data_IF_951762514144
#
_entry.id   IF_951762514144
#
_cell.length_a   1.000
_cell.length_b   1.000
_cell.length_c   1.000
_cell.angle_alpha   90.00
_cell.angle_beta   90.00
_cell.angle_gamma   90.00
#
_symmetry.space_group_name_H-M   'P 1'
#
loop_
_entity.id
_entity.type
_entity.pdbx_description
1 polymer ?
#
# COMPACT_ATOMS: atom_id res chain seq x y z
N UNK A 1 -50.50 -9.60 5.53
CA UNK A 1 -49.41 -9.68 5.76
C UNK A 1 -48.83 -8.15 5.96
N UNK A 2 -48.77 -7.12 6.93
CA UNK A 2 -47.93 -6.02 6.89
C UNK A 2 -46.62 -6.28 6.80
N UNK A 3 -46.15 -5.30 5.84
CA UNK A 3 -44.84 -5.16 5.40
C UNK A 3 -43.82 -4.69 6.57
N UNK A 4 -44.42 -3.69 7.69
CA UNK A 4 -43.14 -3.16 8.65
C UNK A 4 -42.27 -3.81 9.38
N UNK A 5 -42.38 -5.27 9.30
CA UNK A 5 -41.30 -6.13 9.80
C UNK A 5 -39.97 -6.09 9.13
N UNK A 6 -39.88 -5.23 7.79
CA UNK A 6 -38.42 -5.54 7.56
C UNK A 6 -37.88 -4.10 7.57
N UNK A 7 -38.29 -3.07 8.40
CA UNK A 7 -37.43 -2.00 8.62
C UNK A 7 -35.98 -2.05 9.70
N UNK A 8 -35.14 -1.64 9.28
CA UNK A 8 -34.15 -2.25 10.32
C UNK A 8 -34.44 -1.02 11.51
N UNK A 9 -33.63 -1.89 12.69
CA UNK A 9 -34.31 -1.11 13.87
C UNK A 9 -32.86 0.05 13.90
N UNK A 10 -33.42 0.64 13.87
CA UNK A 10 -32.77 2.41 14.28
C UNK A 10 -31.16 2.16 15.16
N UNK A 11 -29.94 1.69 14.82
CA UNK A 11 -28.74 1.54 15.27
C UNK A 11 -28.72 2.51 16.84
N UNK A 12 -28.65 2.69 17.88
CA UNK A 12 -28.24 3.38 18.68
C UNK A 12 -26.73 4.07 18.03
N UNK A 13 -26.47 4.94 17.91
CA UNK A 13 -25.25 5.82 17.81
C UNK A 13 -24.37 5.19 18.64
N UNK A 14 -23.60 4.41 18.33
CA UNK A 14 -22.64 3.84 18.82
C UNK A 14 -21.11 4.77 18.84
N UNK A 15 -20.36 4.97 19.78
CA UNK A 15 -19.25 6.14 19.31
C UNK A 15 -18.65 5.44 18.47
N UNK A 16 -18.03 6.65 17.16
CA UNK A 16 -17.38 6.47 16.26
C UNK A 16 -16.42 5.27 16.39
N UNK A 17 -16.46 3.64 15.57
CA UNK A 17 -15.60 3.30 15.84
C UNK A 17 -14.47 3.49 15.44
N UNK A 18 -13.54 4.15 15.94
CA UNK A 18 -12.04 3.74 15.32
C UNK A 18 -11.66 2.90 14.10
N UNK A 19 -10.73 3.39 13.04
CA UNK A 19 -10.66 2.36 12.01
C UNK A 19 -9.29 1.77 13.01
N UNK A 20 -8.79 0.20 12.36
CA UNK A 20 -7.76 -0.36 13.02
C UNK A 20 -6.91 -1.10 11.78
N UNK A 21 -6.27 -0.25 11.77
CA UNK A 21 -5.09 -0.66 10.65
C UNK A 21 -3.79 -1.72 11.53
N UNK A 22 -3.54 -3.08 11.17
CA UNK A 22 -2.65 -3.98 11.57
C UNK A 22 -1.89 -3.89 10.58
N UNK A 23 -0.72 -3.06 10.62
CA UNK A 23 0.28 -3.27 9.94
C UNK A 23 1.82 -3.43 10.39
N UNK A 24 2.84 -3.51 9.65
CA UNK A 24 4.08 -3.24 10.01
C UNK A 24 5.20 -2.61 9.54
N UNK A 25 5.91 -1.64 10.46
CA UNK A 25 6.42 -0.21 10.25
C UNK A 25 7.07 -0.45 8.68
N UNK A 26 7.87 -1.91 8.30
CA UNK A 26 8.62 -2.24 6.81
C UNK A 26 7.41 -2.25 5.67
N UNK A 27 6.43 -2.33 5.82
CA UNK A 27 5.50 -2.91 5.01
C UNK A 27 5.28 -1.89 3.94
N UNK A 28 5.71 -2.16 3.12
CA UNK A 28 5.16 -1.48 1.28
C UNK A 28 3.66 -1.03 1.25
N UNK A 29 2.88 -2.68 1.53
CA UNK A 29 1.40 -2.54 1.57
C UNK A 29 1.12 -1.77 2.65
N UNK A 30 1.29 -2.15 4.12
CA UNK A 30 0.99 -1.15 4.88
C UNK A 30 1.09 0.81 4.72
N UNK A 31 2.33 0.61 4.07
CA UNK A 31 2.80 2.26 3.86
C UNK A 31 1.84 2.80 2.64
N UNK A 32 1.17 1.96 2.06
CA UNK A 32 -0.01 2.29 0.93
C UNK A 32 -1.12 2.56 1.49
N UNK A 33 -1.62 2.11 2.41
CA UNK A 33 -2.68 2.23 3.45
C UNK A 33 -2.80 3.30 4.12
N UNK A 34 -1.61 3.47 4.43
CA UNK A 34 -1.22 4.59 5.63
C UNK A 34 -1.28 5.67 4.76
N UNK A 35 -0.48 5.85 3.78
CA UNK A 35 -0.69 6.88 2.78
C UNK A 35 -2.80 7.39 2.70
N UNK A 36 -2.94 6.43 2.38
CA UNK A 36 -4.93 7.02 1.87
C UNK A 36 -5.55 7.15 2.71
N UNK A 37 -5.06 6.63 4.24
CA UNK A 37 -5.72 7.03 5.43
C UNK A 37 -5.68 8.63 5.41
N UNK A 38 -4.36 9.19 5.84
CA UNK A 38 -3.23 10.80 5.51
C UNK A 38 -4.46 11.17 4.21
N UNK A 39 -4.18 10.88 3.22
CA UNK A 39 -4.86 11.85 2.07
C UNK A 39 -6.33 11.87 2.43
N UNK A 40 -6.95 10.94 2.69
CA UNK A 40 -8.30 10.65 3.33
C UNK A 40 -9.01 11.37 4.71
N UNK A 41 -7.48 11.88 5.48
CA UNK A 41 -7.52 12.80 6.75
C UNK A 41 -8.76 11.72 7.58
N UNK A 42 -8.70 10.17 7.46
CA UNK A 42 -9.70 9.40 8.56
C UNK A 42 -8.60 8.59 9.67
N UNK A 43 -8.87 9.26 11.16
CA UNK A 43 -8.01 8.67 12.18
C UNK A 43 -8.15 7.14 12.03
N UNK A 44 -7.23 6.71 12.43
CA UNK A 44 -7.39 5.27 12.81
C UNK A 44 -5.84 5.05 13.99
N UNK A 45 -5.82 3.69 14.41
CA UNK A 45 -4.95 2.78 15.26
C UNK A 45 -4.22 2.08 14.48
N UNK A 46 -3.31 1.90 14.32
CA UNK A 46 -2.08 1.81 14.07
C UNK A 46 -1.96 -0.12 15.29
N UNK A 47 -2.05 -0.97 14.54
CA UNK A 47 -1.49 -1.99 15.69
C UNK A 47 -0.54 -3.03 14.76
N UNK A 48 0.53 -2.88 15.67
CA UNK A 48 1.83 -3.41 15.07
C UNK A 48 1.32 -5.36 14.87
N UNK A 49 1.82 -5.24 13.63
CA UNK A 49 2.16 -7.29 13.46
C UNK A 49 3.48 -7.51 12.87
N UNK A 50 4.27 -7.60 13.94
CA UNK A 50 5.81 -7.87 13.58
C UNK A 50 5.95 -9.56 12.53
N UNK A 51 6.12 -8.75 11.28
CA UNK A 51 5.82 -10.38 9.97
C UNK A 51 7.32 -11.21 10.25
N UNK A 52 8.63 -10.33 10.69
CA UNK A 52 9.58 -10.88 10.71
C UNK A 52 10.14 -11.51 11.80
N UNK A 53 9.36 -11.53 12.82
CA UNK A 53 9.59 -12.63 14.13
C UNK A 53 8.03 -13.46 13.82
N UNK A 54 7.18 -13.31 12.92
CA UNK A 54 6.39 -14.85 12.78
C UNK A 54 5.04 -14.16 13.16
N UNK A 55 5.01 -13.24 13.56
CA UNK A 55 3.70 -13.15 14.30
C UNK A 55 2.47 -12.80 13.40
N UNK A 56 2.70 -12.52 12.44
CA UNK A 56 0.90 -12.99 11.31
C UNK A 56 0.52 -14.62 11.32
N UNK A 57 1.20 -15.28 12.00
CA UNK A 57 0.90 -16.64 12.16
C UNK A 57 0.13 -17.16 13.50
N UNK A 58 0.43 -15.54 14.42
CA UNK A 58 -0.22 -16.23 15.59
C UNK A 58 -1.83 -16.45 15.88
N UNK A 59 -2.37 -17.12 16.71
CA UNK A 59 -3.83 -17.21 16.46
C UNK A 59 -4.44 -16.19 16.58
N UNK A 60 -4.36 -15.09 17.56
CA UNK A 60 -4.81 -13.64 17.41
C UNK A 60 -4.99 -12.89 16.05
N UNK A 61 -3.78 -13.04 15.94
CA UNK A 61 -3.95 -12.17 14.20
C UNK A 61 -4.40 -13.38 13.07
N UNK A 62 -4.17 -14.82 13.08
CA UNK A 62 -5.35 -15.60 12.03
C UNK A 62 -6.72 -15.50 12.45
N UNK A 63 -7.02 -15.14 13.41
CA UNK A 63 -8.56 -14.49 13.07
C UNK A 63 -9.05 -13.05 12.83
N UNK A 64 -8.16 -12.53 12.49
CA UNK A 64 -8.14 -10.93 11.73
C UNK A 64 -7.85 -11.35 10.01
N UNK A 65 -7.01 -11.59 10.01
CA UNK A 65 -6.87 -12.38 8.29
C UNK A 65 -5.84 -13.71 8.57
N UNK A 66 -6.49 -14.30 7.31
CA UNK A 66 -6.52 -15.62 7.03
C UNK A 66 -5.79 -15.76 6.17
N UNK A 67 -5.07 -14.74 5.52
CA UNK A 67 -3.82 -14.51 4.63
C UNK A 67 -2.55 -14.86 5.37
N UNK A 68 -2.64 -14.37 6.56
CA UNK A 68 -1.40 -14.49 7.30
C UNK A 68 -0.27 -13.12 6.29
N UNK A 69 -0.90 -12.15 6.05
CA UNK A 69 -0.10 -10.88 6.25
C UNK A 69 -0.70 -9.48 6.32
N UNK A 70 0.29 -8.33 6.26
CA UNK A 70 -0.38 -7.15 6.36
C UNK A 70 -0.20 -6.35 4.62
N UNK A 71 -1.19 -5.42 4.45
CA UNK A 71 -2.29 -4.57 5.75
C UNK A 71 -3.71 -5.49 6.09
N UNK A 72 -3.85 -5.42 7.37
CA UNK A 72 -5.79 -5.73 7.53
C UNK A 72 -6.15 -4.39 7.82
N UNK A 73 -7.25 -3.50 7.34
CA UNK A 73 -7.99 -2.44 8.15
C UNK A 73 -9.09 -2.99 8.49
N UNK A 74 -9.73 -2.86 9.72
CA UNK A 74 -10.63 -3.17 10.52
C UNK A 74 -11.75 -2.18 10.59
N UNK A 75 -13.05 -2.18 9.85
CA UNK A 75 -13.51 -1.15 10.40
C UNK A 75 -15.17 -1.00 10.62
N UNK A 76 -16.04 -0.85 11.67
CA UNK A 76 -17.04 -1.22 11.95
C UNK A 76 -17.53 -2.89 11.83
N UNK A 77 -16.13 -3.55 12.37
CA UNK A 77 -16.60 -4.91 12.75
C UNK A 77 -16.09 -5.68 11.05
N UNK A 78 -16.13 -5.02 10.03
CA UNK A 78 -15.37 -5.57 8.63
C UNK A 78 -13.87 -5.57 8.71
N UNK A 79 -13.35 -6.70 8.28
CA UNK A 79 -11.64 -6.69 8.09
C UNK A 79 -11.61 -7.14 6.29
N UNK A 80 -10.80 -6.02 6.00
CA UNK A 80 -11.01 -5.66 4.61
C UNK A 80 -9.01 -5.99 4.48
N UNK A 81 -8.50 -6.89 3.88
CA UNK A 81 -7.35 -7.27 3.01
C UNK A 81 -7.03 -6.54 2.13
N UNK A 82 -5.92 -6.86 1.68
CA UNK A 82 -5.40 -6.58 0.51
C UNK A 82 -4.99 -5.00 0.02
N UNK A 83 -4.01 -4.20 0.59
CA UNK A 83 -3.53 -2.58 0.22
C UNK A 83 -4.40 -1.68 -1.09
N UNK A 84 -4.84 -2.78 -2.26
CA UNK A 84 -5.54 -1.80 -3.42
C UNK A 84 -6.85 -2.47 -2.75
N UNK A 85 -7.89 -3.02 -2.22
CA UNK A 85 -9.34 -3.46 -1.85
C UNK A 85 -9.20 -2.43 -0.71
N UNK A 86 -8.59 -1.97 0.24
CA UNK A 86 -8.48 -1.25 1.38
C UNK A 86 -8.46 0.26 0.42
N UNK A 87 -7.62 0.83 0.11
CA UNK A 87 -7.51 2.17 -0.88
C UNK A 87 -8.91 2.08 -1.32
N UNK A 88 -9.69 1.65 -2.39
CA UNK A 88 -10.38 1.89 -2.95
C UNK A 88 -11.93 1.89 -2.35
N UNK A 89 -11.79 0.79 -1.22
CA UNK A 89 -13.10 1.20 0.20
C UNK A 89 -12.68 2.46 0.61
N UNK A 90 -11.48 3.11 1.47
CA UNK A 90 -11.18 4.27 1.77
C UNK A 90 -11.91 5.41 0.84
N UNK A 91 -11.98 5.33 -0.68
CA UNK A 91 -12.29 6.31 -1.72
C UNK A 91 -13.74 6.23 -1.94
N UNK A 92 -14.30 4.87 -1.45
CA UNK A 92 -16.02 4.55 -1.50
C UNK A 92 -16.48 5.71 -0.25
N UNK A 93 -15.98 5.41 0.13
CA UNK A 93 -16.67 5.57 2.35
C UNK A 93 -16.49 7.06 2.27
N UNK A 94 -15.00 7.77 1.99
CA UNK A 94 -15.02 9.32 2.11
C UNK A 94 -14.28 9.87 0.41
N UNK A 95 -15.65 10.12 -0.57
CA UNK A 95 -14.94 10.10 -1.92
C UNK A 95 -13.71 11.53 -2.18
N UNK A 96 -14.14 12.58 -0.87
CA UNK A 96 -12.91 13.23 -1.03
C UNK A 96 -12.10 13.43 -0.51
N UNK A 97 -10.58 13.79 -0.65
CA UNK A 97 -10.18 14.08 -1.84
C UNK A 97 -10.46 12.81 -2.81
N UNK A 98 -10.02 12.51 -3.94
CA UNK A 98 -10.60 11.32 -4.60
C UNK A 98 -9.00 10.34 -4.73
N UNK A 99 -9.23 9.37 -4.68
CA UNK A 99 -7.76 8.49 -4.87
C UNK A 99 -7.75 8.02 -6.22
N UNK A 100 -9.44 7.75 -7.19
CA UNK A 100 -9.24 7.31 -8.07
C UNK A 100 -10.19 8.22 -8.96
N UNK A 101 -9.81 8.57 -10.29
CA UNK A 101 -10.11 9.22 -11.51
C UNK A 101 -11.97 9.14 -11.69
N UNK A 102 -12.48 10.36 -11.51
CA UNK A 102 -13.97 9.88 -11.70
C UNK A 102 -13.84 9.30 -13.78
N UNK A 103 -13.03 10.21 -14.21
CA UNK A 103 -13.23 9.34 -15.62
C UNK A 103 -12.71 7.92 -15.96
N UNK A 104 -13.26 6.56 -15.91
CA UNK A 104 -13.39 5.47 -16.08
C UNK A 104 -12.48 4.92 -17.03
N UNK A 105 -11.96 6.03 -18.11
CA UNK A 105 -10.44 5.45 -18.66
C UNK A 105 -9.49 5.48 -17.55
N UNK A 106 -9.57 6.74 -17.47
CA UNK A 106 -8.22 7.14 -16.13
C UNK A 106 -8.26 6.07 -15.02
N UNK A 107 -9.53 6.02 -14.76
CA UNK A 107 -9.84 4.65 -13.58
C UNK A 107 -8.76 3.75 -13.43
N UNK A 108 -9.56 3.25 -14.81
CA UNK A 108 -8.50 1.76 -15.47
C UNK A 108 -7.17 2.11 -15.58
N UNK A 109 -6.50 3.15 -15.77
CA UNK A 109 -5.05 3.55 -16.40
C UNK A 109 -4.55 3.55 -14.91
N UNK A 110 -5.35 4.39 -13.55
CA UNK A 110 -4.97 4.50 -12.09
C UNK A 110 -4.67 2.68 -11.49
N UNK A 111 -5.95 2.04 -11.84
CA UNK A 111 -5.38 0.86 -11.46
C UNK A 111 -4.41 -0.16 -12.07
N UNK A 112 -4.26 0.31 -13.53
CA UNK A 112 -2.86 -0.75 -13.45
C UNK A 112 -1.36 -0.12 -13.67
N UNK A 113 -1.41 1.12 -13.43
CA UNK A 113 -0.10 1.67 -12.78
C UNK A 113 -0.19 1.71 -11.53
N UNK A 114 -0.72 0.98 -10.36
CA UNK A 114 -0.87 0.48 -9.20
C UNK A 114 -0.64 -0.69 -9.27
N UNK A 115 -0.83 -1.94 -10.04
CA UNK A 115 -1.20 -2.88 -10.24
C UNK A 115 0.56 -3.55 -10.83
N UNK A 116 1.73 -2.49 -10.88
CA UNK A 116 2.64 -2.71 -11.96
C UNK A 116 3.87 -2.92 -10.36
N UNK A 117 3.80 -2.25 -9.34
CA UNK A 117 4.13 -2.66 -8.06
C UNK A 117 2.90 -3.63 -7.22
N UNK A 118 1.80 -4.11 -7.55
CA UNK A 118 1.21 -4.23 -6.33
C UNK A 118 1.25 -6.09 -6.54
N UNK A 119 1.09 -6.22 -8.16
CA UNK A 119 0.91 -7.68 -8.19
C UNK A 119 2.02 -7.93 -9.38
N UNK A 120 3.47 -7.21 -9.93
CA UNK A 120 4.44 -7.80 -10.53
C UNK A 120 5.78 -7.72 -10.08
N UNK A 121 5.84 -6.76 -9.31
CA UNK A 121 7.12 -6.01 -8.75
C UNK A 121 7.15 -6.60 -6.97
N UNK A 122 6.37 -5.97 -6.10
CA UNK A 122 6.54 -6.18 -4.80
C UNK A 122 6.16 -7.42 -4.18
N UNK A 123 5.03 -8.42 -4.86
CA UNK A 123 4.81 -10.17 -4.27
C UNK A 123 6.34 -10.43 -4.50
N UNK A 124 7.14 -10.91 -5.48
CA UNK A 124 8.61 -11.29 -6.06
C UNK A 124 9.43 -10.68 -4.86
N UNK A 125 9.77 -9.95 -3.73
CA UNK A 125 10.32 -9.30 -2.73
C UNK A 125 9.95 -9.37 -1.06
N UNK A 126 8.96 -9.77 -0.94
CA UNK A 126 8.10 -10.20 -0.09
C UNK A 126 8.76 -11.30 1.20
N UNK A 127 8.52 -11.18 2.19
CA UNK A 127 9.61 -12.24 3.04
C UNK A 127 8.97 -13.56 2.92
N UNK A 128 8.03 -14.01 2.71
CA UNK A 128 7.86 -15.77 2.03
C UNK A 128 8.64 -15.86 0.60
N UNK A 129 8.40 -15.02 -0.16
CA UNK A 129 8.89 -15.44 -1.63
C UNK A 129 10.67 -15.63 -0.99
N UNK A 130 11.45 -14.60 -0.47
CA UNK A 130 12.46 -14.53 0.33
C UNK A 130 13.13 -15.74 0.55
N UNK A 131 12.02 -16.10 1.54
CA UNK A 131 12.09 -17.58 2.37
C UNK A 131 12.26 -18.81 1.30
N UNK A 132 11.36 -18.71 0.07
CA UNK A 132 10.67 -19.59 -0.54
C UNK A 132 12.37 -20.22 -1.57
N UNK A 133 12.91 -18.77 -1.85
CA UNK A 133 14.03 -18.93 -2.82
C UNK A 133 15.10 -20.04 -2.23
N UNK A 134 15.37 -19.68 -0.68
CA UNK A 134 16.41 -19.85 0.17
C UNK A 134 16.13 -21.61 0.11
N UNK A 135 14.79 -22.01 0.29
CA UNK A 135 14.46 -22.97 1.04
C UNK A 135 14.27 -24.20 -0.26
N UNK A 136 13.48 -23.69 -1.57
CA UNK A 136 13.38 -24.40 -2.38
C UNK A 136 14.35 -24.60 -3.65
N UNK A 137 15.61 -23.75 -3.44
CA UNK A 137 16.47 -23.39 -4.26
C UNK A 137 18.19 -23.29 -3.95
N UNK A 138 18.02 -23.03 -2.54
CA UNK A 138 19.18 -23.14 -1.76
C UNK A 138 19.91 -21.95 -2.15
N UNK A 139 19.29 -20.88 -2.13
CA UNK A 139 19.93 -19.22 -2.62
C UNK A 139 20.68 -18.78 -1.31
N UNK A 140 21.33 -18.54 -1.39
CA UNK A 140 22.31 -17.77 -0.43
C UNK A 140 21.89 -16.35 0.10
N UNK A 141 21.78 -15.09 0.73
CA UNK A 141 21.69 -14.03 0.96
C UNK A 141 22.13 -13.09 0.13
N UNK A 142 23.30 -13.50 -0.82
CA UNK A 142 23.74 -12.26 -2.23
C UNK A 142 22.75 -12.70 -2.93
N UNK A 143 22.22 -13.83 -3.49
CA UNK A 143 21.43 -14.43 -4.55
C UNK A 143 19.96 -13.92 -4.35
N UNK A 144 19.78 -13.83 -3.08
CA UNK A 144 18.37 -13.40 -2.46
C UNK A 144 18.41 -11.65 -2.78
N UNK A 145 19.51 -10.97 -2.14
CA UNK A 145 19.11 -9.13 -2.38
C UNK A 145 19.38 -9.54 -4.14
N UNK A 146 20.28 -9.99 -4.32
CA UNK A 146 20.02 -10.05 -5.73
C UNK A 146 18.83 -10.05 -6.81
N UNK A 147 18.27 -10.61 -6.42
CA UNK A 147 16.89 -10.80 -6.75
C UNK A 147 15.95 -10.05 -6.34
N UNK A 148 16.05 -9.26 -5.54
CA UNK A 148 15.10 -8.30 -4.57
C UNK A 148 15.30 -7.19 -5.51
N UNK A 149 16.53 -6.65 -5.64
CA UNK A 149 17.17 -5.38 -6.51
C UNK A 149 17.08 -5.56 -7.94
N UNK A 150 17.18 -6.57 -8.39
CA UNK A 150 16.51 -7.19 -9.63
C UNK A 150 15.10 -6.37 -9.79
N UNK A 151 14.08 -6.93 -9.24
CA UNK A 151 12.53 -6.96 -9.42
C UNK A 151 11.99 -5.30 -8.97
N UNK A 152 12.82 -4.85 -8.23
CA UNK A 152 12.53 -3.41 -7.34
C UNK A 152 13.13 -2.65 -8.63
N UNK A 153 14.32 -2.80 -9.29
CA UNK A 153 14.83 -2.15 -10.19
C UNK A 153 13.54 -1.98 -11.53
N UNK A 154 12.90 -3.59 -11.84
CA UNK A 154 12.15 -3.70 -12.93
C UNK A 154 10.85 -3.14 -13.13
N UNK A 155 10.60 -2.47 -11.66
CA UNK A 155 9.18 -1.94 -11.69
C UNK A 155 9.38 -0.62 -11.56
N UNK A 156 10.76 -0.24 -11.07
CA UNK A 156 10.93 1.00 -11.27
C UNK A 156 11.43 1.84 -13.03
N UNK A 157 12.18 0.82 -13.41
CA UNK A 157 11.91 0.58 -15.19
C UNK A 157 10.53 0.60 -16.01
N UNK A 158 9.58 0.21 -15.37
CA UNK A 158 8.50 0.23 -16.00
C UNK A 158 7.59 1.49 -15.83
N UNK A 159 7.95 1.92 -14.36
CA UNK A 159 7.12 3.12 -14.16
C UNK A 159 7.66 3.98 -15.05
N UNK A 160 8.79 3.91 -15.41
CA UNK A 160 10.25 5.73 -15.86
C UNK A 160 9.14 5.31 -17.27
N UNK A 161 9.19 3.82 -18.27
CA UNK A 161 8.50 4.11 -19.52
C UNK A 161 7.48 4.10 -19.36
N UNK A 162 6.45 4.32 -18.11
CA UNK A 162 5.02 4.10 -18.76
C UNK A 162 4.84 5.78 -18.15
N UNK A 163 5.49 6.83 -17.05
CA UNK A 163 4.92 8.01 -17.17
C UNK A 163 6.04 8.63 -18.10
N UNK A 164 6.56 8.48 -18.79
CA UNK A 164 7.47 8.99 -20.42
C UNK A 164 6.45 9.19 -21.13
N UNK A 165 5.46 8.66 -21.69
CA UNK A 165 4.24 8.70 -22.39
C UNK A 165 3.14 9.44 -22.25
N UNK A 166 3.11 9.73 -20.77
CA UNK A 166 1.80 10.93 -20.28
C UNK A 166 2.76 12.29 -20.59
N UNK A 167 1.42 12.94 -20.54
CA UNK A 167 1.49 14.38 -20.57
C UNK A 167 2.05 14.59 -19.06
N UNK A 168 4.00 15.79 -18.90
CA UNK A 168 3.99 16.02 -17.68
C UNK A 168 3.17 16.65 -17.29
N UNK A 169 2.99 16.12 -15.58
CA UNK A 169 1.92 16.57 -14.58
C UNK A 169 2.43 16.85 -13.55
N UNK A 170 2.05 16.89 -12.50
CA UNK A 170 2.30 17.26 -11.04
C UNK A 170 2.37 15.29 -10.25
N UNK A 171 1.36 14.84 -10.96
CA UNK A 171 1.11 13.74 -10.31
C UNK A 171 1.30 13.04 -11.74
N UNK A 172 1.28 11.68 -11.49
CA UNK A 172 0.63 10.49 -12.37
C UNK A 172 -0.33 10.53 -13.53
N UNK A 173 -1.45 11.10 -12.81
CA UNK A 173 -2.70 11.36 -13.29
C UNK A 173 -3.14 12.90 -13.49
N UNK A 174 -2.37 13.81 -13.30
CA UNK A 174 -2.56 15.16 -13.18
C UNK A 174 -2.63 16.22 -12.05
N UNK A 175 -3.37 16.73 -11.21
CA UNK A 175 -3.22 17.62 -10.35
C UNK A 175 -3.07 16.80 -8.72
N UNK A 176 -3.97 15.79 -8.59
CA UNK A 176 -3.83 15.19 -7.39
C UNK A 176 -3.18 13.60 -7.14
N UNK A 177 -2.84 13.52 -6.06
CA UNK A 177 -2.16 12.32 -6.28
C UNK A 177 -3.32 11.51 -6.07
N UNK A 178 -2.93 10.02 -6.55
CA UNK A 178 -3.90 9.04 -6.55
C UNK A 178 -3.44 7.59 -6.13
N UNK A 179 -4.16 6.83 -6.53
CA UNK A 179 -3.31 5.50 -5.88
C UNK A 179 -2.44 4.83 -6.87
N UNK A 180 -2.06 5.31 -7.92
CA UNK A 180 -0.94 5.22 -8.59
C UNK A 180 0.38 5.95 -8.27
N UNK A 181 0.35 7.38 -7.80
CA UNK A 181 1.25 8.05 -7.39
C UNK A 181 2.12 7.19 -5.60
N UNK A 182 0.75 6.83 -5.05
CA UNK A 182 1.16 6.11 -3.40
C UNK A 182 1.94 4.63 -4.16
N UNK A 183 1.31 3.53 -5.28
CA UNK A 183 2.18 2.46 -5.82
C UNK A 183 3.44 2.84 -5.93
N UNK A 184 3.56 4.08 -7.14
CA UNK A 184 5.10 4.06 -7.37
C UNK A 184 5.84 4.98 -6.31
N UNK A 185 5.50 5.65 -5.32
CA UNK A 185 6.13 6.03 -4.32
C UNK A 185 6.71 4.57 -3.39
N UNK A 186 5.76 3.94 -3.16
CA UNK A 186 5.83 2.43 -2.42
C UNK A 186 7.15 1.37 -3.17
N UNK A 187 7.17 1.53 -5.04
CA UNK A 187 8.22 0.61 -5.26
C UNK A 187 9.26 1.32 -5.28
N UNK A 188 9.61 2.84 -5.31
CA UNK A 188 10.62 4.08 -4.63
C UNK A 188 11.35 3.28 -3.26
N UNK A 189 10.36 3.04 -2.06
CA UNK A 189 10.88 3.10 -0.89
C UNK A 189 10.97 1.28 -1.22
N UNK A 190 10.95 0.32 -1.51
CA UNK A 190 11.56 -0.87 -1.95
C UNK A 190 12.82 -0.56 -2.23
N UNK A 191 13.09 0.01 -3.39
CA UNK A 191 14.46 0.49 -3.83
C UNK A 191 14.95 1.03 -2.65
N UNK A 192 14.92 1.73 -1.90
CA UNK A 192 15.74 2.54 -1.22
C UNK A 192 15.98 1.57 0.03
N UNK A 193 15.16 0.40 0.34
CA UNK A 193 15.26 -0.54 1.01
C UNK A 193 16.58 -1.44 0.53
N UNK A 194 16.71 -1.73 -0.30
CA UNK A 194 17.62 -2.27 -1.34
C UNK A 194 18.89 -1.48 -1.78
N UNK A 195 18.82 -0.63 -1.21
CA UNK A 195 19.96 0.46 -1.47
C UNK A 195 20.07 0.59 -3.45
N UNK A 196 19.12 1.05 -4.11
CA UNK A 196 19.02 0.98 -5.31
C UNK A 196 19.39 2.27 -5.57
N UNK A 197 20.27 2.87 -6.81
CA UNK A 197 20.19 4.12 -7.11
C UNK A 197 18.74 4.06 -8.24
N UNK A 198 18.52 5.34 -7.55
CA UNK A 198 17.27 6.03 -8.62
C UNK A 198 17.15 7.33 -9.56
N UNK A 199 18.44 7.20 -9.71
CA UNK A 199 19.03 8.13 -10.58
C UNK A 199 18.84 7.71 -12.27
N UNK A 200 19.05 6.58 -13.16
CA UNK A 200 18.33 6.73 -14.13
C UNK A 200 16.92 6.52 -14.42
N UNK A 201 16.12 6.60 -13.33
CA UNK A 201 14.64 7.05 -13.10
C UNK A 201 13.89 8.31 -13.11
N UNK A 202 14.66 9.39 -14.22
CA UNK A 202 14.06 10.74 -13.54
C UNK A 202 12.82 11.26 -13.29
N UNK A 203 11.74 10.85 -13.99
CA UNK A 203 10.31 10.56 -13.83
C UNK A 203 9.96 10.48 -12.77
N UNK A 204 10.33 8.93 -12.24
CA UNK A 204 9.79 8.77 -11.13
C UNK A 204 10.68 9.16 -9.72
N UNK A 205 11.45 9.79 -10.09
CA UNK A 205 12.06 10.55 -9.03
C UNK A 205 11.67 11.92 -8.82
N UNK A 206 11.47 12.71 -9.86
CA UNK A 206 10.49 13.57 -9.74
C UNK A 206 9.16 13.89 -9.06
N UNK A 207 8.26 12.70 -9.41
CA UNK A 207 6.75 12.51 -9.02
C UNK A 207 7.41 12.58 -7.11
N UNK A 208 8.16 11.13 -6.90
CA UNK A 208 8.44 10.81 -6.03
C UNK A 208 8.90 11.82 -4.83
N UNK A 209 9.86 13.04 -5.37
CA UNK A 209 10.34 14.54 -4.87
C UNK A 209 8.62 14.95 -4.64
N UNK A 210 8.05 15.04 -5.19
CA UNK A 210 6.65 16.05 -4.96
C UNK A 210 5.52 15.40 -4.24
N UNK A 211 5.32 13.91 -4.33
CA UNK A 211 4.80 12.95 -3.53
C UNK A 211 4.81 13.57 -1.55
N UNK A 212 6.73 13.32 -1.50
CA UNK A 212 7.28 13.57 -0.06
C UNK A 212 6.89 14.88 0.25
N UNK A 213 6.64 16.07 -0.65
CA UNK A 213 5.98 17.16 -0.11
C UNK A 213 4.73 17.17 0.75
N UNK A 214 3.76 16.22 0.06
CA UNK A 214 2.56 16.21 1.03
C UNK A 214 2.92 15.71 2.46
N UNK A 215 2.38 15.78 3.43
CA UNK A 215 2.75 15.40 5.07
C UNK A 215 1.85 14.09 4.89
N UNK A 216 1.20 13.30 4.08
CA UNK A 216 0.88 12.20 3.83
C UNK A 216 1.44 11.02 3.74
N UNK A 217 2.64 11.44 2.16
CA UNK A 217 3.83 10.49 2.32
C UNK A 217 5.11 10.31 3.35
N UNK A 218 5.05 11.59 3.57
CA UNK A 218 6.71 11.64 4.25
C UNK A 218 5.95 10.97 5.86
N UNK A 219 5.19 11.30 6.21
CA UNK A 219 4.47 10.91 7.42
C UNK A 219 4.61 9.52 7.93
N UNK A 220 4.06 9.17 6.63
CA UNK A 220 3.54 7.04 6.24
C UNK A 220 5.27 6.60 6.05
N UNK A 221 6.41 7.49 6.11
CA UNK A 221 7.47 6.68 5.33
C UNK A 221 8.11 5.64 6.48
N UNK A 222 8.63 4.40 6.34
CA UNK A 222 8.83 3.52 7.10
C UNK A 222 9.53 3.93 8.23
N UNK A 223 10.72 4.61 7.64
CA UNK A 223 11.25 5.13 8.84
C UNK A 223 11.29 6.14 9.99
N UNK A 224 9.78 6.48 9.55
CA UNK A 224 9.22 7.54 10.50
C UNK A 224 8.19 6.41 11.37
N UNK A 225 8.07 5.30 11.69
CA UNK A 225 7.29 4.51 12.33
C UNK A 225 7.31 4.62 13.42
N UNK A 226 6.51 3.95 14.55
CA UNK A 226 7.08 3.75 15.61
C UNK A 226 8.16 2.65 15.85
N UNK A 227 7.46 1.25 14.74
CA UNK A 227 8.39 0.11 15.03
C UNK A 227 9.99 0.27 14.63
N UNK A 228 10.26 1.17 13.55
CA UNK A 228 11.69 1.06 13.07
C UNK A 228 12.62 1.68 14.17
N UNK A 229 13.40 0.54 14.65
CA UNK A 229 14.54 0.80 15.23
C UNK A 229 16.05 1.19 14.37
N UNK A 230 16.61 2.11 14.79
CA UNK A 230 18.16 2.82 14.21
C UNK A 230 19.08 1.50 15.42
#
# INVERSE_FOLDING_TARGET
MPIEKWLPKTHKRTKPMTMQLYGFWRSNAAFRVRVALALKKLPFEEIEVDILSGRQFDAEYAEVNAEHVVPTLVHEGHRIFQSMAIMEYLDDIQPEPRLLPVDTKERAYARALALVSVADAHPLVVPRIRKQLGVAFGADAAAIESWCRHWAAEGLATYERLLSRRPVAPFALGGAPTIADICIVGQVITAELYQLDITPFPMVSSLTKRCFELRAFADAHPFKQAGYRT
#
